data_IF_370059732724
#
_entry.id   IF_370059732724
#
_cell.length_a   1.000
_cell.length_b   1.000
_cell.length_c   1.000
_cell.angle_alpha   90.00
_cell.angle_beta   90.00
_cell.angle_gamma   90.00
#
_symmetry.space_group_name_H-M   'P 1'
#
loop_
_entity.id
_entity.type
_entity.pdbx_description
1 polymer ?
#
# COMPACT_ATOMS: atom_id res chain seq x y z
N UNK A 1 13.83 0.07 -12.08
CA UNK A 1 15.12 1.54 -12.30
C UNK A 1 17.04 0.85 -12.31
N UNK A 2 16.87 -0.36 -11.56
CA UNK A 2 18.48 -0.27 -11.29
C UNK A 2 19.02 -1.32 -12.86
N UNK A 3 18.58 -1.35 -13.77
CA UNK A 3 18.72 -2.00 -15.11
C UNK A 3 19.33 -1.05 -16.44
N UNK A 4 18.45 0.14 -16.15
CA UNK A 4 19.39 1.19 -16.89
C UNK A 4 21.01 1.82 -16.72
N UNK A 5 21.29 1.55 -15.38
CA UNK A 5 22.90 1.99 -14.87
C UNK A 5 23.70 1.21 -15.26
N UNK A 6 23.59 -0.10 -15.72
CA UNK A 6 24.76 -0.98 -16.66
C UNK A 6 24.99 0.20 -17.52
N UNK A 7 24.29 0.04 -18.57
CA UNK A 7 24.62 0.98 -20.19
C UNK A 7 25.20 1.79 -20.37
N UNK A 8 25.30 2.60 -19.03
CA UNK A 8 25.89 4.57 -18.97
C UNK A 8 27.66 4.25 -18.87
N UNK A 9 27.96 3.07 -18.59
CA UNK A 9 29.55 2.73 -17.81
C UNK A 9 30.63 2.13 -19.25
N UNK A 10 29.72 1.40 -20.11
CA UNK A 10 30.06 0.83 -21.46
C UNK A 10 30.65 1.96 -22.63
N UNK A 11 29.56 3.06 -22.37
CA UNK A 11 29.88 3.85 -22.99
C UNK A 11 31.06 5.00 -22.90
N UNK A 12 31.46 5.01 -21.31
CA UNK A 12 32.54 6.24 -20.81
C UNK A 12 34.51 5.42 -21.10
N UNK A 13 34.01 3.58 -21.14
CA UNK A 13 35.05 2.92 -21.65
C UNK A 13 35.85 2.89 -23.32
N UNK A 14 34.70 2.63 -23.87
CA UNK A 14 35.30 3.44 -25.64
C UNK A 14 35.32 4.85 -26.02
N UNK A 15 35.12 6.00 -25.59
CA UNK A 15 35.56 6.99 -25.71
C UNK A 15 37.07 7.32 -25.09
N UNK A 16 37.21 6.54 -23.77
CA UNK A 16 38.88 6.50 -23.22
C UNK A 16 39.72 5.88 -24.35
N UNK A 17 39.39 4.96 -24.94
CA UNK A 17 40.57 4.10 -25.90
C UNK A 17 40.65 4.72 -26.98
N UNK A 18 40.16 5.99 -27.52
CA UNK A 18 40.21 6.96 -28.77
C UNK A 18 41.01 7.93 -28.51
N UNK A 19 41.09 8.36 -27.33
CA UNK A 19 42.26 9.44 -27.25
C UNK A 19 43.40 9.26 -26.86
N UNK A 20 44.02 7.76 -26.67
CA UNK A 20 46.11 7.51 -27.01
C UNK A 20 46.15 7.04 -28.11
N UNK A 21 45.76 7.97 -29.51
CA UNK A 21 46.50 8.02 -30.53
C UNK A 21 47.40 9.05 -30.79
N UNK A 22 48.21 8.76 -29.99
CA UNK A 22 49.62 9.59 -30.04
C UNK A 22 49.78 9.37 -30.77
N UNK A 23 50.26 10.67 -31.89
CA UNK A 23 50.90 10.87 -33.20
C UNK A 23 52.31 11.37 -32.75
N UNK A 24 53.07 10.70 -32.11
CA UNK A 24 54.54 11.33 -32.31
C UNK A 24 55.28 10.22 -32.44
N UNK A 25 55.61 9.63 -33.50
CA UNK A 25 56.37 8.37 -33.93
C UNK A 25 58.05 8.70 -33.72
N UNK A 26 58.40 8.98 -32.36
CA UNK A 26 59.96 9.16 -32.04
C UNK A 26 60.43 8.19 -31.32
N UNK A 27 59.67 7.55 -30.80
CA UNK A 27 60.45 5.91 -29.94
C UNK A 27 60.35 4.55 -30.95
N UNK A 28 61.10 4.37 -31.75
CA UNK A 28 60.68 3.16 -32.44
C UNK A 28 60.93 1.86 -31.34
N UNK A 29 59.89 1.50 -30.92
CA UNK A 29 60.15 0.31 -29.78
C UNK A 29 60.60 -0.93 -30.43
N UNK A 30 61.66 -1.03 -30.16
CA UNK A 30 62.22 -2.36 -30.75
C UNK A 30 61.42 -3.38 -30.39
N UNK A 31 61.38 -3.95 -31.60
CA UNK A 31 60.78 -5.73 -32.04
C UNK A 31 60.98 -6.18 -30.63
N UNK A 32 59.95 -6.72 -29.99
CA UNK A 32 59.97 -7.43 -28.85
C UNK A 32 60.71 -8.92 -29.51
N UNK A 33 61.25 -9.52 -29.03
CA UNK A 33 62.35 -10.64 -29.39
C UNK A 33 60.97 -11.86 -29.81
N UNK A 34 61.04 -12.46 -30.78
CA UNK A 34 60.62 -13.69 -30.77
C UNK A 34 59.98 -14.37 -30.12
N UNK A 35 58.94 -14.28 -29.01
CA UNK A 35 58.58 -15.23 -28.30
C UNK A 35 58.61 -16.57 -29.16
N UNK A 36 59.54 -17.66 -28.10
CA UNK A 36 59.72 -18.87 -28.75
C UNK A 36 58.73 -19.54 -28.95
N UNK A 37 58.29 -20.50 -29.88
CA UNK A 37 57.20 -21.26 -30.64
C UNK A 37 56.07 -21.58 -29.18
N UNK A 38 56.49 -22.62 -28.42
CA UNK A 38 55.91 -23.33 -27.30
C UNK A 38 55.12 -21.77 -26.37
N UNK A 39 55.94 -20.62 -25.95
CA UNK A 39 55.32 -19.62 -25.30
C UNK A 39 53.82 -19.14 -26.09
N UNK A 40 53.86 -19.25 -27.70
CA UNK A 40 52.70 -18.59 -28.18
C UNK A 40 51.55 -20.31 -28.11
N UNK A 41 52.06 -21.06 -28.14
CA UNK A 41 50.99 -22.15 -27.85
C UNK A 41 50.40 -22.21 -26.78
N UNK A 42 51.22 -21.78 -25.93
CA UNK A 42 50.89 -21.87 -24.41
C UNK A 42 49.69 -20.86 -24.22
N UNK A 43 49.96 -19.10 -25.04
CA UNK A 43 48.99 -18.43 -24.89
C UNK A 43 47.68 -18.52 -25.91
N UNK A 44 47.56 -19.47 -27.35
CA UNK A 44 46.79 -19.60 -27.53
C UNK A 44 45.88 -20.89 -27.20
N UNK A 45 46.18 -21.45 -26.42
CA UNK A 45 45.62 -22.82 -25.60
C UNK A 45 44.48 -21.75 -24.55
N UNK A 46 45.72 -20.89 -23.26
CA UNK A 46 44.74 -19.84 -22.85
C UNK A 46 43.83 -19.50 -23.24
N UNK A 47 43.82 -18.66 -24.29
CA UNK A 47 43.17 -17.93 -25.12
C UNK A 47 41.29 -18.84 -25.61
N UNK A 48 41.24 -20.00 -25.90
CA UNK A 48 40.79 -20.89 -26.02
C UNK A 48 40.11 -21.37 -24.99
N UNK A 49 40.78 -21.56 -24.12
CA UNK A 49 39.71 -21.68 -22.95
C UNK A 49 39.00 -20.84 -21.85
N UNK A 50 39.85 -19.55 -22.24
CA UNK A 50 39.03 -17.94 -21.40
C UNK A 50 37.73 -18.17 -22.79
N UNK A 51 37.87 -18.02 -23.83
CA UNK A 51 36.55 -17.90 -24.82
C UNK A 51 35.58 -19.27 -24.41
N UNK A 52 35.97 -20.16 -24.43
CA UNK A 52 35.05 -21.64 -23.61
C UNK A 52 34.22 -21.32 -22.43
N UNK A 53 35.13 -20.68 -21.21
CA UNK A 53 34.76 -20.09 -20.01
C UNK A 53 33.13 -18.70 -20.28
N UNK A 54 33.86 -17.84 -21.22
CA UNK A 54 33.20 -16.43 -21.39
C UNK A 54 32.05 -17.17 -21.86
N UNK A 55 31.69 -18.20 -22.64
CA UNK A 55 30.46 -18.93 -23.48
C UNK A 55 29.81 -19.63 -22.68
N UNK A 56 29.88 -20.57 -21.71
CA UNK A 56 29.38 -20.95 -20.25
C UNK A 56 29.02 -19.94 -19.98
N UNK A 57 29.69 -19.16 -19.18
CA UNK A 57 28.96 -17.46 -19.02
C UNK A 57 27.53 -17.53 -19.15
N UNK A 58 27.95 -16.69 -20.53
CA UNK A 58 26.87 -16.28 -21.78
C UNK A 58 25.72 -17.43 -21.36
N UNK A 59 25.69 -18.48 -21.47
CA UNK A 59 24.97 -19.62 -21.78
C UNK A 59 24.24 -19.84 -20.78
N UNK A 60 24.90 -19.52 -18.84
CA UNK A 60 24.26 -19.68 -17.54
C UNK A 60 23.76 -18.27 -17.29
N UNK A 61 24.28 -17.27 -18.05
CA UNK A 61 23.11 -16.34 -18.06
C UNK A 61 21.82 -15.79 -18.60
N UNK A 62 21.98 -16.30 -19.94
CA UNK A 62 20.66 -16.47 -20.71
C UNK A 62 19.64 -17.49 -20.19
N UNK A 63 20.20 -18.95 -19.44
CA UNK A 63 19.32 -19.58 -18.88
C UNK A 63 18.68 -19.04 -17.28
N UNK A 64 19.66 -18.08 -16.58
CA UNK A 64 18.92 -17.27 -15.47
C UNK A 64 17.79 -16.59 -16.23
N UNK A 65 17.80 -15.65 -17.29
CA UNK A 65 16.82 -14.32 -17.89
C UNK A 65 15.62 -15.37 -18.34
N UNK A 66 15.59 -16.52 -18.18
CA UNK A 66 14.90 -17.24 -19.16
C UNK A 66 14.09 -17.62 -17.54
N UNK A 67 14.91 -18.37 -16.37
CA UNK A 67 13.95 -18.73 -15.70
C UNK A 67 13.85 -17.63 -14.85
N UNK A 68 14.18 -16.18 -14.43
CA UNK A 68 13.85 -15.13 -13.86
C UNK A 68 12.46 -14.77 -14.63
N UNK A 69 11.95 -14.89 -16.23
CA UNK A 69 11.29 -14.79 -16.76
C UNK A 69 9.87 -15.34 -16.70
N UNK A 70 10.12 -16.47 -15.83
CA UNK A 70 8.96 -18.04 -15.94
C UNK A 70 8.50 -17.66 -14.61
N UNK A 71 9.44 -17.52 -13.52
CA UNK A 71 9.01 -16.66 -12.13
C UNK A 71 8.23 -15.57 -12.15
N UNK A 72 8.80 -14.58 -12.72
CA UNK A 72 7.57 -13.47 -13.20
C UNK A 72 6.09 -13.25 -13.60
N UNK A 73 6.04 -14.37 -14.41
CA UNK A 73 5.01 -14.92 -14.88
C UNK A 73 3.82 -15.56 -14.24
N UNK A 74 4.99 -16.99 -13.35
CA UNK A 74 4.07 -17.28 -12.64
C UNK A 74 3.42 -16.57 -11.20
N UNK A 75 4.24 -16.13 -10.57
CA UNK A 75 3.86 -15.05 -9.72
C UNK A 75 2.67 -14.16 -9.99
N UNK A 76 2.62 -13.66 -11.10
CA UNK A 76 1.45 -12.57 -11.55
C UNK A 76 0.41 -13.53 -11.78
N UNK A 77 0.51 -15.01 -12.40
CA UNK A 77 -0.77 -15.69 -12.33
C UNK A 77 -1.13 -16.07 -10.84
N UNK A 78 -0.02 -16.27 -9.98
CA UNK A 78 -0.17 -16.69 -8.34
C UNK A 78 -1.19 -15.64 -7.97
N UNK A 79 -0.74 -14.45 -8.12
CA UNK A 79 -1.21 -12.76 -8.02
C UNK A 79 -3.01 -13.07 -8.49
N UNK A 80 -2.59 -12.89 -9.46
CA UNK A 80 -4.40 -13.31 -10.39
C UNK A 80 -5.44 -13.97 -9.32
N UNK A 81 -4.82 -15.29 -9.40
CA UNK A 81 -5.52 -16.05 -8.61
C UNK A 81 -5.62 -15.48 -7.09
N UNK A 82 -4.87 -15.24 -6.27
CA UNK A 82 -5.49 -14.41 -4.88
C UNK A 82 -6.10 -13.77 -5.25
N UNK A 83 -6.22 -12.82 -6.05
CA UNK A 83 -7.35 -11.71 -6.11
C UNK A 83 -8.45 -12.29 -6.32
N UNK A 84 -8.85 -13.34 -7.17
CA UNK A 84 -10.22 -13.97 -7.98
C UNK A 84 -10.77 -14.55 -6.63
N UNK A 85 -10.52 -15.08 -5.95
CA UNK A 85 -10.15 -16.01 -4.76
C UNK A 85 -10.49 -14.88 -3.56
N UNK A 86 -9.83 -14.09 -3.28
CA UNK A 86 -10.46 -12.83 -2.59
C UNK A 86 -11.86 -11.90 -2.69
N UNK A 87 -12.07 -11.65 -4.52
CA UNK A 87 -13.26 -10.93 -4.75
C UNK A 87 -14.18 -12.58 -4.35
N UNK A 88 -13.81 -13.56 -4.40
CA UNK A 88 -15.12 -14.68 -4.44
C UNK A 88 -15.46 -14.59 -2.87
N UNK A 89 -14.33 -14.64 -1.93
CA UNK A 89 -14.84 -15.10 -0.69
C UNK A 89 -15.29 -13.14 -0.34
N UNK A 90 -14.86 -12.55 -0.87
CA UNK A 90 -15.58 -11.14 -0.44
C UNK A 90 -17.44 -10.97 -0.85
N UNK A 91 -17.78 -11.53 -2.04
CA UNK A 91 -18.71 -11.64 -2.56
C UNK A 91 -19.80 -12.33 -1.68
N UNK A 92 -18.96 -13.61 -1.39
CA UNK A 92 -19.79 -14.27 -0.18
C UNK A 92 -19.95 -13.95 0.84
N UNK A 93 -18.94 -13.29 1.36
CA UNK A 93 -18.98 -12.23 3.27
C UNK A 93 -20.24 -11.48 2.65
N UNK A 94 -20.31 -10.75 2.09
CA UNK A 94 -21.01 -9.64 1.46
C UNK A 94 -22.43 -10.21 1.37
N UNK A 95 -22.82 -11.63 0.42
CA UNK A 95 -23.95 -11.83 0.36
C UNK A 95 -24.25 -12.48 1.71
N UNK A 96 -23.55 -12.82 2.09
CA UNK A 96 -23.88 -13.86 3.84
C UNK A 96 -24.19 -12.82 4.67
N UNK A 97 -23.72 -12.03 4.98
CA UNK A 97 -23.71 -10.91 6.50
C UNK A 97 -24.71 -9.58 6.08
N UNK A 98 -25.15 -9.63 4.81
CA UNK A 98 -25.74 -8.01 4.23
C UNK A 98 -24.93 -7.07 4.67
N UNK A 99 -23.72 -6.57 4.50
CA UNK A 99 -22.98 -5.30 5.62
C UNK A 99 -23.47 -4.06 4.59
N UNK A 100 -24.10 -2.99 5.52
CA UNK A 100 -24.83 -1.99 5.05
C UNK A 100 -23.95 -0.97 3.96
N UNK A 101 -24.56 -0.91 3.38
CA UNK A 101 -23.74 -0.30 1.97
C UNK A 101 -23.40 1.59 2.20
N UNK A 102 -21.79 1.60 2.36
CA UNK A 102 -21.49 3.22 2.52
C UNK A 102 -22.49 3.83 2.25
N UNK A 103 -22.30 5.04 2.95
CA UNK A 103 -23.16 6.55 2.30
C UNK A 103 -23.09 6.94 1.23
N UNK A 104 -23.51 7.42 0.57
CA UNK A 104 -23.30 8.16 -0.54
C UNK A 104 -23.59 9.39 -0.60
N UNK A 105 -22.35 10.41 -0.61
CA UNK A 105 -22.72 12.32 -0.75
C UNK A 105 -23.57 12.90 -1.79
N UNK A 106 -24.13 13.90 -1.94
CA UNK A 106 -24.88 14.29 -2.73
C UNK A 106 -24.51 14.59 -4.30
N UNK A 107 -23.25 14.96 -4.10
CA UNK A 107 -22.87 14.85 -5.75
C UNK A 107 -22.76 13.38 -6.30
N UNK A 108 -22.70 12.34 -5.68
CA UNK A 108 -22.52 10.92 -6.21
C UNK A 108 -24.58 10.62 -6.38
N UNK A 109 -25.47 11.56 -6.15
CA UNK A 109 -26.80 10.81 -6.44
C UNK A 109 -26.97 11.56 -7.67
N UNK A 110 -26.37 13.22 -7.99
CA UNK A 110 -26.22 13.80 -8.87
C UNK A 110 -25.29 13.02 -10.31
N UNK A 111 -24.35 12.29 -9.97
CA UNK A 111 -23.67 11.85 -10.98
C UNK A 111 -24.61 10.71 -11.56
N UNK A 112 -24.98 9.87 -10.59
CA UNK A 112 -25.51 8.32 -10.95
C UNK A 112 -26.85 9.03 -12.02
N UNK A 113 -27.74 9.93 -11.84
CA UNK A 113 -28.84 10.31 -12.98
C UNK A 113 -28.29 10.93 -14.12
N UNK A 114 -27.13 11.85 -13.85
CA UNK A 114 -26.77 12.11 -15.29
C UNK A 114 -25.68 11.35 -16.18
N UNK A 115 -25.32 10.67 -15.28
CA UNK A 115 -24.01 9.53 -15.96
C UNK A 115 -24.35 9.18 -16.84
N UNK A 116 -23.64 9.81 -18.04
CA UNK A 116 -24.00 8.94 -19.63
C UNK A 116 -22.46 7.48 -19.56
N UNK A 117 -22.98 6.34 -20.10
CA UNK A 117 -22.07 5.25 -20.36
C UNK A 117 -21.28 5.57 -21.40
N UNK A 118 -21.76 6.98 -22.27
CA UNK A 118 -20.97 6.17 -23.84
C UNK A 118 -19.35 7.30 -23.41
N UNK A 119 -19.36 8.27 -22.48
CA UNK A 119 -18.32 8.99 -22.45
C UNK A 119 -16.90 8.24 -21.65
N UNK A 120 -16.23 8.79 -21.43
CA UNK A 120 -15.14 8.09 -21.07
C UNK A 120 -15.35 8.75 -19.37
N UNK A 121 -15.47 7.65 -18.22
CA UNK A 121 -15.72 8.01 -16.66
C UNK A 121 -14.99 9.20 -15.90
N UNK A 122 -13.64 9.40 -16.47
CA UNK A 122 -13.01 10.53 -16.08
C UNK A 122 -13.32 11.75 -16.76
N UNK A 123 -13.47 11.85 -17.65
CA UNK A 123 -14.49 13.36 -18.25
C UNK A 123 -15.26 13.49 -17.46
N UNK A 124 -16.72 12.31 -17.75
CA UNK A 124 -17.76 12.72 -17.32
C UNK A 124 -18.04 13.18 -15.83
N UNK A 125 -16.75 12.65 -14.98
CA UNK A 125 -16.45 12.70 -13.44
C UNK A 125 -16.24 14.51 -13.48
N UNK A 126 -15.21 14.62 -13.86
CA UNK A 126 -14.70 16.31 -13.86
C UNK A 126 -15.94 17.27 -14.41
N UNK A 127 -16.95 16.76 -15.53
CA UNK A 127 -17.24 17.88 -16.22
C UNK A 127 -18.86 17.81 -14.92
N UNK A 128 -19.40 16.37 -14.76
CA UNK A 128 -20.30 16.73 -13.75
C UNK A 128 -20.11 17.17 -12.45
N UNK A 129 -18.90 17.31 -11.77
CA UNK A 129 -18.25 17.80 -10.60
C UNK A 129 -18.41 19.60 -10.80
N UNK A 130 -17.93 19.67 -11.94
CA UNK A 130 -18.15 21.39 -12.28
C UNK A 130 -19.81 22.18 -12.72
N UNK A 131 -20.44 21.03 -13.38
CA UNK A 131 -22.15 20.99 -13.07
C UNK A 131 -22.42 21.31 -12.05
N UNK A 132 -22.35 20.46 -10.97
CA UNK A 132 -22.64 20.52 -9.64
C UNK A 132 -22.81 21.25 -8.86
N UNK A 133 -21.14 21.92 -9.09
CA UNK A 133 -20.58 22.79 -8.53
C UNK A 133 -21.50 24.22 -8.63
N UNK A 134 -21.99 24.26 -10.16
CA UNK A 134 -22.45 25.28 -10.83
C UNK A 134 -24.13 25.46 -10.78
N UNK A 135 -24.84 24.22 -10.02
CA UNK A 135 -26.29 24.79 -9.61
C UNK A 135 -26.43 25.39 -8.85
N UNK A 136 -28.03 25.77 -9.04
CA UNK A 136 -28.41 26.54 -7.47
C UNK A 136 -28.38 25.69 -6.28
N UNK A 137 -28.87 26.77 -4.92
CA UNK A 137 -28.48 26.00 -3.77
C UNK A 137 -30.08 25.41 -3.79
N UNK A 138 -31.28 25.39 -4.50
CA UNK A 138 -32.27 24.64 -4.18
C UNK A 138 -32.50 23.67 -4.83
N UNK A 139 -31.28 23.04 -5.79
CA UNK A 139 -30.97 22.47 -7.09
C UNK A 139 -30.16 21.14 -6.49
N UNK A 140 -28.84 21.75 -5.16
CA UNK A 140 -28.42 21.44 -4.73
C UNK A 140 -28.42 21.01 -3.31
N UNK A 141 -29.79 21.59 -2.86
CA UNK A 141 -30.34 21.34 -1.80
C UNK A 141 -31.25 19.68 -1.73
N UNK A 142 -31.39 19.51 -3.02
CA UNK A 142 -32.53 17.79 -3.18
C UNK A 142 -31.57 16.84 -2.76
N UNK A 143 -30.23 16.82 -3.50
CA UNK A 143 -29.29 15.93 -3.80
C UNK A 143 -29.08 15.64 -2.20
N UNK A 144 -28.66 16.92 -1.33
CA UNK A 144 -28.13 16.50 -0.41
C UNK A 144 -29.31 16.22 0.78
N UNK A 145 -30.25 16.73 0.75
CA UNK A 145 -31.66 15.91 1.27
C UNK A 145 -31.61 13.86 0.72
N UNK A 146 -31.14 14.17 0.05
CA UNK A 146 -31.13 12.44 -0.75
C UNK A 146 -29.73 12.08 0.15
N UNK A 147 -28.82 13.16 0.38
CA UNK A 147 -27.74 12.49 1.17
C UNK A 147 -27.93 11.78 2.37
N UNK A 148 -28.89 13.28 2.90
CA UNK A 148 -28.75 12.91 4.49
C UNK A 148 -29.67 12.02 4.61
N UNK A 149 -30.79 11.44 4.08
CA UNK A 149 -31.75 10.34 4.30
C UNK A 149 -30.88 9.21 4.25
N UNK A 150 -30.26 8.99 3.43
CA UNK A 150 -28.99 8.11 2.83
C UNK A 150 -27.97 7.79 4.00
N UNK A 151 -27.91 8.63 4.72
CA UNK A 151 -26.82 9.00 6.06
C UNK A 151 -28.03 8.02 7.04
N UNK A 152 -29.35 8.06 7.39
CA UNK A 152 -29.84 8.00 7.90
C UNK A 152 -30.03 6.52 8.42
N UNK A 153 -30.64 6.04 6.75
CA UNK A 153 -30.81 4.87 6.40
C UNK A 153 -29.59 4.20 6.74
N UNK A 154 -28.27 4.32 6.54
CA UNK A 154 -27.06 3.51 6.65
C UNK A 154 -26.67 3.51 8.53
N UNK A 155 -27.13 4.41 9.01
CA UNK A 155 -27.09 4.52 10.83
C UNK A 155 -27.78 3.21 11.03
N UNK A 156 -29.51 3.46 10.65
CA UNK A 156 -30.11 2.44 10.95
C UNK A 156 -29.71 0.69 11.16
N UNK A 157 -29.55 0.56 9.18
CA UNK A 157 -28.88 -0.55 9.14
C UNK A 157 -27.24 -1.00 10.06
N UNK A 158 -26.31 -0.29 10.39
CA UNK A 158 -25.41 -0.39 10.80
C UNK A 158 -26.01 -0.75 12.54
N UNK A 159 -26.61 -0.36 13.11
CA UNK A 159 -27.00 -0.35 14.26
C UNK A 159 -27.46 -1.81 14.00
N UNK A 160 -28.22 -2.04 13.21
CA UNK A 160 -29.16 -3.80 13.13
C UNK A 160 -28.11 -4.81 12.91
N UNK A 161 -26.85 -4.51 11.97
CA UNK A 161 -25.70 -5.20 11.28
C UNK A 161 -25.54 -5.36 12.74
N UNK A 162 -24.57 -4.49 13.79
CA UNK A 162 -24.24 -4.54 15.01
C UNK A 162 -24.91 -5.53 16.23
N UNK A 163 -26.14 -5.27 16.25
CA UNK A 163 -26.80 -6.37 16.74
C UNK A 163 -27.06 -7.60 16.30
N UNK A 164 -26.71 -7.73 15.54
CA UNK A 164 -27.44 -9.47 14.36
C UNK A 164 -25.77 -10.08 14.48
N UNK A 165 -25.14 -9.10 14.61
CA UNK A 165 -23.27 -9.94 13.82
C UNK A 165 -22.48 -9.51 14.96
N UNK A 166 -23.17 -9.26 16.56
CA UNK A 166 -21.85 -8.79 17.52
C UNK A 166 -20.55 -10.11 17.96
N UNK A 167 -21.21 -10.85 17.19
CA UNK A 167 -20.35 -12.38 16.91
C UNK A 167 -18.93 -12.02 15.62
N UNK A 168 -19.24 -11.32 14.81
CA UNK A 168 -18.28 -10.76 14.12
C UNK A 168 -17.07 -9.62 14.50
N UNK A 169 -17.88 -8.62 15.08
CA UNK A 169 -17.11 -7.42 15.67
C UNK A 169 -16.31 -7.89 16.57
N UNK A 170 -14.63 -7.69 16.11
CA UNK A 170 -13.41 -7.97 16.86
C UNK A 170 -13.42 -6.70 17.40
N UNK A 171 -13.01 -7.35 19.31
CA UNK A 171 -12.68 -6.43 20.00
C UNK A 171 -11.59 -5.86 19.60
N UNK A 172 -11.57 -4.18 20.33
CA UNK A 172 -10.23 -3.73 20.04
C UNK A 172 -9.03 -4.05 20.42
N UNK A 173 -8.13 -4.42 19.26
CA UNK A 173 -7.05 -5.39 19.51
C UNK A 173 -5.60 -4.16 20.52
N UNK A 174 -5.89 -2.79 20.35
CA UNK A 174 -4.90 -2.31 21.53
C UNK A 174 -5.34 -1.26 22.31
N UNK A 175 -5.03 -1.69 23.84
CA UNK A 175 -4.97 -0.58 24.59
C UNK A 175 -5.67 0.92 24.47
N UNK A 176 -6.85 1.25 24.65
CA UNK A 176 -7.02 2.97 24.63
C UNK A 176 -5.86 3.22 25.66
N UNK A 177 -5.99 4.88 25.05
CA UNK A 177 -4.86 5.51 25.92
C UNK A 177 -5.72 6.72 26.48
N UNK A 178 -5.29 7.24 27.96
CA UNK A 178 -5.85 8.28 28.37
C UNK A 178 -6.11 9.44 27.44
N UNK A 179 -5.07 10.27 26.68
CA UNK A 179 -5.48 11.09 25.99
C UNK A 179 -6.50 10.94 25.12
N UNK A 180 -6.39 9.47 23.90
CA UNK A 180 -7.51 8.91 23.44
C UNK A 180 -9.01 8.72 24.10
N UNK A 181 -8.72 8.77 25.16
CA UNK A 181 -10.53 8.99 25.87
C UNK A 181 -10.88 10.08 25.56
N UNK A 182 -9.88 11.14 26.48
CA UNK A 182 -10.43 12.59 26.69
C UNK A 182 -10.68 13.04 24.93
N UNK A 183 -9.83 12.49 24.25
CA UNK A 183 -10.47 13.35 22.67
C UNK A 183 -11.52 12.97 22.25
N UNK A 184 -12.20 11.84 22.53
CA UNK A 184 -13.42 11.16 22.53
C UNK A 184 -14.41 11.59 23.06
N UNK A 185 -14.12 11.47 24.17
CA UNK A 185 -14.71 12.56 25.43
C UNK A 185 -15.35 14.28 24.94
N UNK A 186 -14.21 14.86 24.47
CA UNK A 186 -14.27 16.10 24.10
C UNK A 186 -14.82 16.07 22.91
N UNK A 187 -14.88 15.35 21.76
CA UNK A 187 -15.84 15.30 20.44
C UNK A 187 -17.52 14.98 20.75
N UNK A 188 -16.91 14.12 21.89
CA UNK A 188 -18.82 13.78 21.57
C UNK A 188 -19.65 14.91 22.24
N UNK A 189 -18.92 16.04 23.08
CA UNK A 189 -19.19 16.97 23.81
C UNK A 189 -19.49 18.63 22.80
N UNK A 190 -18.12 18.97 21.71
CA UNK A 190 -18.11 19.32 20.69
C UNK A 190 -17.30 19.05 19.57
N UNK A 191 -18.17 18.47 18.58
CA UNK A 191 -18.02 17.97 17.51
C UNK A 191 -17.19 19.05 16.41
N UNK A 192 -17.16 20.51 16.97
CA UNK A 192 -16.87 21.34 15.93
C UNK A 192 -15.40 21.56 16.36
N UNK A 193 -14.86 21.16 17.53
CA UNK A 193 -13.77 21.09 18.24
C UNK A 193 -12.50 20.79 17.78
N UNK A 194 -11.33 21.45 17.18
CA UNK A 194 -10.09 21.24 16.46
C UNK A 194 -9.27 20.36 17.33
N UNK A 195 -8.34 19.45 16.57
CA UNK A 195 -7.50 18.64 17.57
C UNK A 195 -6.55 19.60 18.25
N UNK A 196 -5.87 20.39 17.93
CA UNK A 196 -4.97 21.44 18.58
C UNK A 196 -5.64 21.84 19.78
N UNK A 197 -7.19 22.33 19.86
CA UNK A 197 -7.98 22.87 21.07
C UNK A 197 -8.13 21.83 21.83
N UNK A 198 -8.29 20.68 21.43
CA UNK A 198 -8.55 19.54 22.69
C UNK A 198 -6.76 19.08 23.20
N UNK A 199 -6.01 19.32 22.39
CA UNK A 199 -4.79 18.97 22.87
C UNK A 199 -4.28 19.80 23.70
N UNK A 200 -4.04 21.28 23.52
CA UNK A 200 -3.96 22.64 24.88
C UNK A 200 -4.68 22.14 25.70
N UNK A 201 -6.38 22.00 26.02
CA UNK A 201 -7.00 21.66 26.70
C UNK A 201 -6.50 20.12 27.84
N UNK A 202 -6.26 19.01 26.99
CA UNK A 202 -5.63 17.80 27.63
C UNK A 202 -3.88 18.52 28.49
N UNK A 203 -3.09 19.05 28.16
CA UNK A 203 -1.91 19.91 28.23
C UNK A 203 -2.35 20.96 29.87
N UNK A 204 -3.45 21.19 29.79
CA UNK A 204 -3.77 22.02 31.17
C UNK A 204 -4.59 21.57 32.12
N UNK A 205 -4.92 19.90 31.76
CA UNK A 205 -5.73 19.42 33.14
C UNK A 205 -4.58 19.48 34.02
N UNK A 206 -4.98 19.21 35.54
CA UNK A 206 -4.20 18.97 36.62
C UNK A 206 -3.97 17.25 36.51
N UNK A 207 -2.58 17.04 37.26
CA UNK A 207 -2.43 15.65 37.02
C UNK A 207 -3.93 14.79 37.52
N UNK A 208 -4.75 15.34 38.65
CA UNK A 208 -5.49 14.56 39.37
C UNK A 208 -6.57 13.79 38.55
N UNK A 209 -7.12 15.53 37.16
CA UNK A 209 -8.04 14.92 36.48
C UNK A 209 -7.04 13.86 35.20
N UNK A 210 -5.85 13.88 35.04
CA UNK A 210 -5.70 13.19 33.58
C UNK A 210 -5.45 11.86 34.52
N UNK A 211 -5.16 11.34 36.04
CA UNK A 211 -5.31 9.99 36.56
C UNK A 211 -7.18 9.70 36.49
N UNK A 212 -7.78 10.39 36.70
CA UNK A 212 -8.81 9.90 36.43
C UNK A 212 -9.26 9.26 35.03
N UNK A 213 -8.55 10.11 34.38
CA UNK A 213 -8.76 9.38 32.69
C UNK A 213 -7.76 8.00 32.55
N UNK A 214 -6.70 7.62 33.24
CA UNK A 214 -6.00 6.69 33.64
C UNK A 214 -6.79 5.51 34.15
N UNK A 215 -7.41 6.12 35.32
CA UNK A 215 -8.25 4.85 36.10
C UNK A 215 -9.54 4.17 35.36
N UNK A 216 -9.99 5.33 34.34
CA UNK A 216 -11.22 4.67 33.21
C UNK A 216 -10.41 3.86 32.40
N UNK A 217 -9.44 3.96 31.72
CA UNK A 217 -8.64 3.49 30.52
C UNK A 217 -8.43 2.14 30.96
N UNK A 218 -8.08 2.10 32.60
CA UNK A 218 -7.33 0.84 32.75
C UNK A 218 -8.75 0.05 33.15
N UNK A 219 -9.69 0.14 33.35
CA UNK A 219 -11.09 -0.58 33.70
C UNK A 219 -11.63 -1.11 31.79
N UNK A 220 -11.71 -0.08 31.08
CA UNK A 220 -12.06 -0.31 29.71
C UNK A 220 -11.15 -1.37 28.91
N UNK A 221 -9.41 -0.70 29.56
CA UNK A 221 -8.47 -2.25 28.78
C UNK A 221 -8.95 -3.54 29.07
N UNK A 222 -8.73 -3.76 30.51
CA UNK A 222 -9.82 -5.22 31.46
C UNK A 222 -10.53 -5.41 30.21
N UNK A 223 -11.86 -4.93 30.41
CA UNK A 223 -12.78 -5.40 29.67
C UNK A 223 -12.87 -5.53 28.68
N UNK A 224 -12.21 -4.59 27.54
CA UNK A 224 -11.57 -5.22 26.61
C UNK A 224 -11.17 -6.76 26.03
N UNK A 225 -10.07 -6.93 26.99
CA UNK A 225 -9.28 -7.57 27.29
C UNK A 225 -9.80 -8.96 27.43
N UNK A 226 -10.92 -9.25 28.74
CA UNK A 226 -11.94 -10.06 28.64
C UNK A 226 -12.80 -10.27 27.30
N UNK A 227 -13.32 -9.72 26.58
CA UNK A 227 -14.10 -9.64 25.24
C UNK A 227 -13.61 -10.06 24.73
N UNK A 228 -12.10 -9.60 23.97
CA UNK A 228 -11.34 -10.08 23.24
C UNK A 228 -11.00 -12.03 23.59
N UNK A 229 -10.46 -12.03 25.10
CA UNK A 229 -10.37 -13.86 25.49
C UNK A 229 -11.95 -15.03 24.89
N UNK A 230 -12.77 -14.05 25.21
CA UNK A 230 -14.17 -14.62 25.16
C UNK A 230 -14.07 -14.56 23.52
N UNK A 231 -13.84 -13.58 22.77
CA UNK A 231 -13.58 -13.71 21.47
C UNK A 231 -13.18 -14.71 20.58
N UNK A 232 -12.01 -15.00 21.41
CA UNK A 232 -11.28 -16.09 20.99
C UNK A 232 -11.65 -17.32 21.17
N UNK A 233 -11.98 -17.45 22.14
CA UNK A 233 -12.35 -18.79 22.61
C UNK A 233 -13.71 -19.28 21.43
N UNK A 234 -14.70 -18.12 21.65
CA UNK A 234 -15.77 -18.51 20.82
C UNK A 234 -15.45 -19.02 19.06
N UNK A 235 -14.52 -18.42 18.94
CA UNK A 235 -14.25 -18.43 17.04
C UNK A 235 -13.10 -19.57 17.18
N UNK A 236 -12.68 -20.02 17.78
CA UNK A 236 -11.26 -21.40 18.14
C UNK A 236 -9.89 -20.35 17.24
N UNK A 237 -9.90 -18.99 17.52
CA UNK A 237 -8.73 -18.62 17.02
C UNK A 237 -7.61 -18.97 18.14
N UNK A 238 -6.62 -18.52 17.56
CA UNK A 238 -5.07 -19.46 18.00
C UNK A 238 -4.25 -18.16 18.80
N UNK A 239 -3.58 -17.51 19.68
CA UNK A 239 -2.61 -16.22 19.60
C UNK A 239 -1.75 -16.39 18.05
N UNK A 240 -1.51 -16.66 17.97
CA UNK A 240 -0.73 -16.12 16.67
C UNK A 240 -1.62 -15.91 15.45
N UNK A 241 -3.05 -15.95 15.31
CA UNK A 241 -4.13 -15.52 14.32
C UNK A 241 -4.14 -14.09 14.87
N UNK A 242 -4.28 -13.98 15.78
CA UNK A 242 -4.47 -12.33 16.60
C UNK A 242 -3.55 -11.57 16.27
N UNK A 243 -1.89 -12.63 16.62
CA UNK A 243 -1.01 -11.44 16.19
C UNK A 243 -1.07 -11.48 14.70
N UNK A 244 -1.71 -12.40 13.95
CA UNK A 244 -1.49 -11.80 12.77
C UNK A 244 -2.47 -10.68 12.18
N UNK A 245 -3.30 -10.60 12.78
CA UNK A 245 -4.25 -9.98 12.53
C UNK A 245 -3.88 -7.91 13.10
N UNK A 246 -3.31 -8.09 14.16
CA UNK A 246 -2.29 -7.16 14.75
C UNK A 246 -1.50 -6.50 13.76
N UNK A 247 -0.51 -7.42 13.31
CA UNK A 247 0.48 -7.64 12.04
C UNK A 247 -0.33 -6.85 10.34
N UNK A 248 -1.31 -7.25 10.40
CA UNK A 248 -2.28 -7.14 9.07
C UNK A 248 -2.35 -5.08 9.03
N UNK A 249 -2.79 -5.00 10.25
CA UNK A 249 -3.23 -3.96 10.80
C UNK A 249 -2.60 -2.26 10.69
N UNK A 250 -1.35 -2.95 11.21
CA UNK A 250 0.07 -2.42 11.29
C UNK A 250 0.25 -1.88 9.52
N UNK A 251 0.37 -3.28 8.81
CA UNK A 251 1.20 -2.75 7.45
C UNK A 251 -0.09 -1.87 6.44
N UNK A 252 -1.36 -1.89 6.65
CA UNK A 252 -2.16 -1.42 5.91
C UNK A 252 -1.91 0.71 6.46
N UNK A 253 -1.68 0.85 8.04
CA UNK A 253 -1.16 2.76 7.74
C UNK A 253 0.19 2.95 6.81
N UNK A 254 1.08 1.43 6.97
CA UNK A 254 2.30 1.84 6.59
C UNK A 254 2.35 2.22 5.19
N UNK A 255 1.75 1.34 4.38
CA UNK A 255 1.61 2.19 3.04
C UNK A 255 0.71 3.02 2.51
N UNK A 256 -0.55 3.68 3.72
CA UNK A 256 -1.31 4.93 3.44
C UNK A 256 -0.45 5.80 3.61
N UNK A 257 0.69 5.74 4.55
CA UNK A 257 1.58 6.78 4.13
C UNK A 257 2.61 6.76 3.83
N UNK A 258 3.37 5.94 2.84
CA UNK A 258 3.61 5.86 2.05
C UNK A 258 3.22 6.61 0.71
N UNK A 259 2.20 6.13 0.34
CA UNK A 259 1.44 6.93 -0.76
C UNK A 259 0.89 8.41 -0.26
N UNK A 260 0.93 8.56 0.47
CA UNK A 260 0.40 10.41 1.15
C UNK A 260 1.94 11.43 0.78
N UNK A 261 2.98 10.54 0.60
CA UNK A 261 4.23 11.08 0.48
C UNK A 261 4.44 11.22 -0.87
N UNK A 262 4.21 10.28 -1.72
CA UNK A 262 4.38 10.49 -3.26
C UNK A 262 3.78 11.29 -4.22
N UNK A 263 2.72 11.88 -3.85
CA UNK A 263 1.58 13.11 -4.08
C UNK A 263 2.07 14.50 -3.93
#
# INVERSE_FOLDING_TARGET
MIARSLFQTNKYFASKFQLLTFRDNKYAIPSPPSRPAFAQTIFNQLLRNKAKEIGQKQADIKKNEQLFKQLTEQAKVERENALKNYETSLKEYEAKFSIPKRIKPAFFYYYLEKYDKTEKLTESVKRLSKEFKQLSEQEQKIYKEKAAEDKKRYQDECEKFVKQHQDLIVPSLYPLQPLSLYVSEQFSQNPQSTLKKIASSWKQLSEEQKKQYEEKVIKINEEQKQKLAEFQKKNNLSDEDIKNFKKRKQRSKSVEQKESQSQ
#
